data_IF_864069644304
#
_entry.id   IF_864069644304
#
_cell.length_a   1.000
_cell.length_b   1.000
_cell.length_c   1.000
_cell.angle_alpha   90.00
_cell.angle_beta   90.00
_cell.angle_gamma   90.00
#
_symmetry.space_group_name_H-M   'P 1'
#
loop_
_entity.id
_entity.type
_entity.pdbx_description
1 polymer ?
#
# COMPACT_ATOMS: atom_id res chain seq x y z
N UNK A 1 23.05 -36.44 -1.51
CA UNK A 1 23.46 -36.42 -0.26
C UNK A 1 23.05 -35.22 -0.02
N UNK A 2 22.52 -35.04 0.91
CA UNK A 2 22.22 -33.39 1.32
C UNK A 2 23.26 -32.62 1.58
N UNK A 3 23.10 -31.11 1.95
CA UNK A 3 24.07 -30.75 2.79
C UNK A 3 24.17 -30.62 4.00
N UNK A 4 25.23 -31.29 5.03
CA UNK A 4 25.38 -31.43 6.41
C UNK A 4 25.57 -30.50 7.28
N UNK A 5 24.88 -28.48 6.51
CA UNK A 5 25.47 -27.69 6.99
C UNK A 5 24.32 -26.67 6.89
N UNK A 6 23.59 -25.47 7.56
CA UNK A 6 23.12 -24.84 7.56
C UNK A 6 23.62 -23.81 5.97
N UNK A 7 22.32 -23.69 5.08
CA UNK A 7 22.28 -23.23 4.17
C UNK A 7 23.10 -21.35 3.93
N UNK A 8 22.18 -20.72 5.43
CA UNK A 8 22.66 -19.57 5.81
C UNK A 8 24.05 -19.31 5.62
N UNK A 9 24.58 -18.21 5.53
CA UNK A 9 26.32 -17.56 4.93
C UNK A 9 26.14 -17.28 6.99
N UNK A 10 27.07 -17.49 7.11
CA UNK A 10 27.84 -16.85 8.68
C UNK A 10 27.26 -17.99 9.82
N UNK A 11 26.07 -18.85 9.37
CA UNK A 11 25.47 -20.12 9.98
C UNK A 11 26.75 -21.19 10.31
N UNK A 12 27.22 -21.14 10.99
CA UNK A 12 27.89 -22.42 11.41
C UNK A 12 27.28 -23.79 12.29
N UNK A 13 26.26 -23.79 12.07
CA UNK A 13 25.64 -25.14 12.11
C UNK A 13 25.39 -26.24 11.06
N UNK A 14 25.85 -27.37 11.70
CA UNK A 14 25.90 -28.70 11.06
C UNK A 14 25.58 -29.75 11.67
N UNK A 15 24.96 -30.76 10.78
CA UNK A 15 24.21 -31.78 11.44
C UNK A 15 25.04 -32.65 12.74
N UNK A 16 26.42 -32.18 12.45
CA UNK A 16 27.54 -32.62 13.64
C UNK A 16 27.74 -31.51 14.88
N UNK A 17 27.27 -30.50 14.56
CA UNK A 17 27.34 -29.47 15.83
C UNK A 17 26.33 -29.07 16.23
N UNK A 18 25.37 -29.42 15.95
CA UNK A 18 23.93 -28.75 16.76
C UNK A 18 23.80 -28.86 18.15
N UNK A 19 23.17 -27.74 19.20
CA UNK A 19 22.70 -27.56 20.34
C UNK A 19 21.70 -28.98 19.90
N UNK A 20 21.22 -29.47 21.07
CA UNK A 20 20.31 -30.20 21.62
C UNK A 20 18.99 -29.56 21.14
N UNK A 21 17.97 -30.29 20.35
CA UNK A 21 17.02 -29.22 20.16
C UNK A 21 16.66 -28.00 18.48
N UNK A 22 17.80 -28.22 18.07
CA UNK A 22 17.63 -27.40 16.66
C UNK A 22 17.20 -28.60 15.52
N UNK A 23 16.87 -28.56 14.82
CA UNK A 23 16.26 -29.02 13.56
C UNK A 23 16.66 -28.50 12.50
N UNK A 24 16.31 -29.33 11.26
CA UNK A 24 16.97 -29.07 10.07
C UNK A 24 15.71 -28.80 9.17
N UNK A 25 15.21 -27.87 8.53
CA UNK A 25 14.29 -27.89 7.63
C UNK A 25 14.28 -27.76 6.21
N UNK A 26 13.89 -28.38 5.51
CA UNK A 26 13.58 -28.56 3.69
C UNK A 26 13.77 -27.64 3.29
N UNK A 27 13.95 -27.13 2.45
CA UNK A 27 12.98 -25.99 1.46
C UNK A 27 11.73 -26.13 0.80
N UNK A 28 10.94 -25.20 0.96
CA UNK A 28 9.90 -25.81 0.31
C UNK A 28 9.69 -26.24 -1.03
N UNK A 29 9.03 -26.67 -1.19
CA UNK A 29 8.64 -27.69 -2.62
C UNK A 29 7.22 -26.52 -3.33
N UNK A 30 6.30 -25.77 -2.89
CA UNK A 30 5.57 -24.84 -3.57
C UNK A 30 6.50 -23.48 -4.34
N UNK A 31 5.81 -23.61 -5.50
CA UNK A 31 6.50 -22.20 -6.40
C UNK A 31 6.39 -20.51 -5.22
N UNK A 32 5.26 -20.65 -5.01
CA UNK A 32 5.20 -19.36 -4.27
C UNK A 32 5.87 -18.88 -3.01
N UNK A 33 5.59 -20.33 -2.14
CA UNK A 33 7.06 -19.93 -0.82
C UNK A 33 8.08 -20.23 -1.05
N UNK A 34 8.40 -20.64 -2.33
CA UNK A 34 10.47 -20.80 -3.03
C UNK A 34 10.57 -19.29 -3.02
N UNK A 35 9.32 -18.53 -3.86
CA UNK A 35 9.55 -16.92 -3.90
C UNK A 35 9.96 -16.11 -2.68
N UNK A 36 8.87 -16.37 -1.45
CA UNK A 36 9.30 -15.82 -0.37
C UNK A 36 10.77 -15.68 0.32
N UNK A 37 10.95 -17.78 0.11
CA UNK A 37 12.29 -17.94 0.54
C UNK A 37 13.14 -17.30 0.10
N UNK A 38 13.29 -16.94 -1.04
CA UNK A 38 14.36 -16.51 -2.23
C UNK A 38 14.45 -15.16 -1.99
N UNK A 39 13.25 -14.15 -1.47
CA UNK A 39 13.62 -13.09 -1.10
C UNK A 39 14.24 -12.78 -0.26
N UNK A 40 13.89 -13.71 0.87
CA UNK A 40 15.18 -13.52 2.29
C UNK A 40 15.96 -14.37 2.11
N UNK A 41 16.56 -15.02 1.28
CA UNK A 41 17.74 -15.45 1.59
C UNK A 41 18.92 -14.98 0.26
N UNK A 42 17.90 -14.22 -0.77
CA UNK A 42 18.64 -13.31 -2.10
C UNK A 42 20.31 -13.11 -1.52
N UNK A 43 20.25 -12.66 -0.45
CA UNK A 43 21.46 -11.64 0.23
C UNK A 43 22.27 -12.47 1.35
N UNK A 44 22.21 -13.58 1.47
CA UNK A 44 22.61 -14.58 2.45
C UNK A 44 22.68 -15.81 2.62
N UNK A 45 22.63 -16.40 0.83
CA UNK A 45 22.76 -17.54 0.59
C UNK A 45 23.87 -17.44 -0.35
N UNK A 46 24.92 -17.58 -0.61
CA UNK A 46 25.35 -17.80 -2.23
C UNK A 46 25.44 -18.32 -3.00
N UNK A 47 24.67 -19.64 -2.79
CA UNK A 47 24.34 -21.03 -3.65
C UNK A 47 23.06 -21.92 -2.76
N UNK A 48 21.81 -21.44 -2.97
CA UNK A 48 20.67 -22.56 -2.40
C UNK A 48 20.63 -23.49 -3.25
N UNK A 49 20.47 -24.49 -2.80
CA UNK A 49 20.15 -25.98 -3.81
C UNK A 49 18.67 -26.13 -2.97
N UNK A 50 17.83 -25.89 -4.10
CA UNK A 50 16.47 -25.77 -3.33
C UNK A 50 16.20 -27.28 -2.69
N UNK A 51 16.58 -28.33 -3.70
CA UNK A 51 16.72 -29.76 -3.41
C UNK A 51 17.73 -30.65 -2.09
N UNK A 52 18.62 -29.46 -2.38
CA UNK A 52 19.53 -30.74 -0.80
C UNK A 52 19.79 -29.16 0.54
N UNK A 53 19.84 -27.96 0.09
CA UNK A 53 19.70 -27.45 1.02
C UNK A 53 19.23 -27.15 2.46
N UNK A 54 19.64 -27.09 3.28
CA UNK A 54 18.41 -27.16 4.37
C UNK A 54 18.82 -25.87 5.74
N UNK A 55 17.91 -25.43 6.09
CA UNK A 55 17.90 -24.56 7.08
C UNK A 55 17.73 -25.28 8.43
N UNK A 56 18.24 -24.52 9.65
CA UNK A 56 17.96 -24.39 10.88
C UNK A 56 16.81 -24.05 11.13
N UNK A 57 16.17 -24.59 12.40
CA UNK A 57 15.18 -23.45 12.97
C UNK A 57 15.42 -22.79 14.20
N UNK A 58 17.15 -21.83 14.05
CA UNK A 58 17.51 -20.85 14.62
C UNK A 58 17.28 -19.92 13.86
N UNK A 59 16.94 -19.99 12.43
CA UNK A 59 16.57 -18.89 10.97
C UNK A 59 15.01 -18.42 10.98
N UNK A 60 13.77 -19.61 11.93
CA UNK A 60 12.46 -19.15 12.12
C UNK A 60 11.94 -18.41 13.32
N UNK A 61 11.48 -17.59 13.41
CA UNK A 61 10.75 -17.35 14.60
C UNK A 61 10.10 -18.29 15.16
N UNK A 62 9.47 -18.66 16.62
CA UNK A 62 9.23 -19.71 17.23
C UNK A 62 7.65 -19.57 16.64
N UNK A 63 6.72 -18.32 16.54
CA UNK A 63 5.64 -18.31 15.72
C UNK A 63 4.74 -19.57 14.99
N UNK A 64 6.08 -19.71 14.32
CA UNK A 64 6.30 -20.64 12.88
C UNK A 64 6.41 -22.13 13.15
N UNK A 65 6.22 -22.31 14.59
CA UNK A 65 6.20 -23.80 14.96
C UNK A 65 4.96 -24.24 15.73
N UNK A 66 4.59 -25.35 15.27
CA UNK A 66 3.75 -25.92 16.02
C UNK A 66 3.98 -26.55 17.60
N UNK A 67 3.29 -27.06 18.07
CA UNK A 67 3.14 -27.66 19.56
C UNK A 67 3.88 -28.80 19.40
N UNK A 68 4.37 -29.89 17.93
CA UNK A 68 5.04 -31.17 18.18
C UNK A 68 6.24 -30.36 17.12
N UNK A 69 7.00 -29.01 17.51
CA UNK A 69 8.17 -28.57 17.12
C UNK A 69 7.86 -28.75 15.55
N UNK A 70 7.27 -28.91 14.73
CA UNK A 70 6.85 -28.86 13.12
C UNK A 70 6.95 -27.28 12.61
N UNK A 71 7.95 -26.78 11.53
CA UNK A 71 7.73 -25.53 11.36
C UNK A 71 6.17 -25.73 10.05
N UNK A 72 5.76 -24.89 10.30
CA UNK A 72 4.41 -24.26 9.44
C UNK A 72 4.86 -24.09 8.05
N UNK A 73 3.81 -24.64 7.28
CA UNK A 73 4.13 -24.39 5.24
C UNK A 73 4.37 -22.84 4.84
N UNK A 74 3.89 -22.28 5.73
CA UNK A 74 3.70 -20.73 5.53
C UNK A 74 5.34 -19.81 6.06
N UNK A 75 6.06 -20.65 7.13
CA UNK A 75 7.19 -19.94 7.76
C UNK A 75 8.04 -19.34 6.44
N UNK A 76 8.02 -18.69 6.68
CA UNK A 76 9.65 -18.43 6.53
C UNK A 76 11.04 -17.51 7.28
N UNK A 77 12.10 -17.54 7.30
CA UNK A 77 13.12 -17.52 7.80
C UNK A 77 13.36 -16.02 7.92
N UNK A 78 13.22 -15.73 9.08
CA UNK A 78 13.68 -14.29 9.03
C UNK A 78 14.43 -13.63 9.92
N UNK A 79 15.01 -14.51 10.78
CA UNK A 79 16.50 -14.78 12.15
C UNK A 79 17.58 -14.79 11.29
N UNK A 80 18.21 -14.17 10.86
CA UNK A 80 19.65 -14.04 10.30
C UNK A 80 20.97 -13.86 10.98
N UNK A 81 21.77 -14.24 11.79
CA UNK A 81 23.22 -13.86 12.34
C UNK A 81 23.45 -13.00 11.42
N UNK A 82 23.94 -11.87 12.29
CA UNK A 82 24.67 -10.24 11.79
C UNK A 82 26.17 -11.03 11.33
N UNK A 83 26.27 -11.64 9.89
CA UNK A 83 28.00 -11.08 9.88
C UNK A 83 28.55 -9.65 9.49
N UNK A 84 29.40 -9.49 10.37
CA UNK A 84 29.88 -8.33 10.43
C UNK A 84 30.93 -8.11 9.25
N UNK A 85 30.71 -8.88 8.14
CA UNK A 85 31.12 -8.45 7.13
C UNK A 85 30.11 -8.25 6.04
N UNK A 86 28.90 -8.22 5.64
CA UNK A 86 28.00 -7.34 4.92
C UNK A 86 26.88 -6.49 5.94
N UNK A 87 27.20 -5.61 6.53
CA UNK A 87 26.50 -4.64 6.87
C UNK A 87 27.41 -3.45 6.42
N UNK A 88 26.74 -2.94 5.25
CA UNK A 88 26.93 -1.85 4.42
C UNK A 88 25.26 -1.26 3.63
N UNK A 89 24.21 -2.30 4.33
CA UNK A 89 23.22 -1.79 3.70
C UNK A 89 22.37 -2.22 5.12
N UNK A 90 21.27 -0.57 5.85
CA UNK A 90 20.88 -1.22 7.30
C UNK A 90 21.08 -0.96 8.44
N UNK A 91 22.35 0.00 8.60
CA UNK A 91 22.53 0.55 10.26
C UNK A 91 23.34 1.93 9.77
N UNK A 92 22.74 3.09 10.21
CA UNK A 92 22.76 4.29 10.29
C UNK A 92 24.21 5.07 10.74
N UNK A 93 24.80 4.98 9.43
CA UNK A 93 26.09 5.92 9.29
C UNK A 93 25.64 7.30 9.54
N UNK A 94 26.69 7.76 10.13
CA UNK A 94 26.12 9.42 10.42
C UNK A 94 26.56 10.36 9.36
N UNK A 95 26.99 10.29 8.34
CA UNK A 95 26.92 10.80 7.07
C UNK A 95 25.31 11.13 6.52
N UNK A 96 24.83 10.01 6.46
CA UNK A 96 23.91 10.73 5.87
C UNK A 96 22.87 11.43 6.78
N UNK A 97 23.25 11.64 8.06
CA UNK A 97 22.36 12.76 8.71
C UNK A 97 22.83 13.81 8.32
N UNK A 98 23.78 13.81 7.30
CA UNK A 98 23.64 15.62 6.83
C UNK A 98 23.06 16.02 5.58
N UNK A 99 22.82 15.16 4.84
CA UNK A 99 21.71 15.24 3.60
C UNK A 99 20.29 15.11 4.24
N UNK A 100 19.78 13.93 5.31
CA UNK A 100 18.68 14.05 5.67
C UNK A 100 18.35 15.27 6.78
N UNK A 101 19.29 15.37 7.20
CA UNK A 101 18.65 16.52 8.36
C UNK A 101 18.63 17.91 7.66
N UNK A 102 19.46 17.84 5.82
CA UNK A 102 19.27 18.87 5.16
C UNK A 102 17.75 19.05 4.42
N UNK A 103 17.37 17.88 3.73
CA UNK A 103 16.13 17.83 3.34
C UNK A 103 15.21 17.85 4.33
N UNK A 104 15.24 17.31 5.66
CA UNK A 104 14.45 17.48 7.02
C UNK A 104 13.82 19.11 7.07
N UNK A 105 14.73 19.83 6.75
CA UNK A 105 15.26 21.49 6.94
C UNK A 105 14.04 21.85 6.04
N UNK A 106 13.75 21.40 4.80
CA UNK A 106 13.23 22.05 3.74
C UNK A 106 11.70 21.95 3.47
N UNK A 107 10.97 22.65 3.93
CA UNK A 107 10.05 22.33 3.25
C UNK A 107 9.58 21.70 2.08
N UNK A 108 7.92 20.92 1.93
CA UNK A 108 8.07 20.40 0.84
C UNK A 108 7.86 21.20 -0.55
N UNK A 109 7.56 22.76 -0.04
CA UNK A 109 7.48 23.47 -1.42
C UNK A 109 8.79 23.58 -1.97
N UNK A 110 9.55 24.09 -0.73
CA UNK A 110 10.99 24.19 -1.36
C UNK A 110 11.39 23.37 -1.99
N UNK A 111 11.57 22.13 -1.63
CA UNK A 111 11.84 20.76 -1.91
C UNK A 111 11.08 20.80 -3.58
N UNK A 112 10.17 20.87 -3.90
CA UNK A 112 9.21 20.49 -4.95
C UNK A 112 9.83 21.90 -6.41
N UNK A 113 10.16 23.07 -5.31
CA UNK A 113 10.79 24.48 -6.21
C UNK A 113 12.37 23.82 -7.09
N UNK A 114 13.07 23.53 -5.68
CA UNK A 114 14.25 22.53 -6.36
C UNK A 114 14.77 21.73 -7.07
N UNK A 115 14.21 20.72 -7.05
CA UNK A 115 13.41 19.87 -8.11
C UNK A 115 13.37 20.39 -9.65
N UNK A 116 12.24 21.17 -9.23
CA UNK A 116 11.38 21.47 -10.67
C UNK A 116 13.00 22.85 -11.33
N UNK A 117 13.78 23.56 -10.60
CA UNK A 117 14.67 24.17 -10.77
C UNK A 117 15.72 23.15 -11.48
N UNK A 118 16.20 22.47 -11.11
CA UNK A 118 17.01 21.50 -11.03
C UNK A 118 16.83 20.46 -12.60
N UNK A 119 15.68 20.38 -12.60
CA UNK A 119 14.99 19.63 -13.77
C UNK A 119 15.17 20.54 -15.60
N UNK A 120 14.57 21.91 -14.78
CA UNK A 120 15.03 22.68 -15.87
C UNK A 120 16.66 22.94 -16.58
N UNK A 121 17.37 22.78 -15.20
CA UNK A 121 19.08 22.98 -16.18
C UNK A 121 19.62 21.47 -16.88
N UNK A 122 18.73 20.36 -16.78
CA UNK A 122 19.54 19.32 -17.14
C UNK A 122 19.08 19.46 -18.93
N UNK A 123 20.52 19.68 -19.56
CA UNK A 123 20.23 19.53 -20.73
C UNK A 123 20.01 17.98 -21.34
N UNK A 124 19.62 18.15 -22.66
CA UNK A 124 19.32 17.05 -23.74
C UNK A 124 20.83 16.46 -24.01
N UNK A 125 21.07 15.43 -24.11
CA UNK A 125 22.85 14.31 -24.33
C UNK A 125 22.78 14.63 -25.92
N UNK A 126 23.90 14.80 -26.21
CA UNK A 126 23.97 15.35 -27.98
C UNK A 126 23.99 13.87 -28.44
N UNK A 127 23.08 13.89 -29.95
CA UNK A 127 22.99 12.68 -30.54
C UNK A 127 22.29 11.42 -29.65
N UNK A 128 21.17 12.18 -28.87
CA UNK A 128 20.14 11.23 -28.29
C UNK A 128 19.43 10.64 -28.95
N UNK A 129 18.67 10.77 -30.28
CA UNK A 129 18.49 9.95 -30.86
C UNK A 129 18.86 8.54 -31.48
N UNK A 130 20.17 8.70 -31.41
CA UNK A 130 20.78 7.57 -31.94
C UNK A 130 21.02 6.63 -30.71
N UNK A 131 20.59 6.54 -29.56
CA UNK A 131 21.23 6.33 -28.36
C UNK A 131 19.43 5.86 -27.96
N UNK A 132 18.55 5.95 -28.54
CA UNK A 132 17.26 5.01 -28.26
C UNK A 132 17.21 3.74 -29.75
N UNK A 133 16.30 3.12 -29.03
CA UNK A 133 15.83 1.93 -29.67
C UNK A 133 14.67 2.40 -29.96
N UNK A 134 14.30 1.99 -31.27
CA UNK A 134 12.47 1.86 -31.48
C UNK A 134 11.24 1.74 -30.26
N UNK A 135 11.90 0.88 -28.98
CA UNK A 135 10.95 0.95 -28.04
C UNK A 135 11.02 1.37 -26.85
N UNK A 136 11.72 2.78 -27.04
CA UNK A 136 12.43 4.40 -26.02
C UNK A 136 13.09 3.84 -25.45
N UNK A 137 13.97 2.77 -25.16
CA UNK A 137 14.76 2.34 -24.62
C UNK A 137 16.40 2.66 -24.88
N UNK A 138 17.28 3.17 -23.64
CA UNK A 138 18.16 3.54 -24.31
C UNK A 138 18.92 2.49 -24.59
N UNK A 139 20.19 2.35 -25.72
CA UNK A 139 21.03 1.18 -26.39
C UNK A 139 22.03 0.68 -24.54
N UNK A 140 22.53 -0.59 -25.06
CA UNK A 140 23.07 -1.18 -23.83
C UNK A 140 24.98 0.06 -23.78
N UNK A 141 25.00 0.60 -25.04
CA UNK A 141 26.38 0.91 -25.71
C UNK A 141 25.86 2.88 -25.11
N UNK A 142 24.96 3.10 -24.72
CA UNK A 142 24.58 4.76 -24.61
C UNK A 142 25.38 4.69 -23.02
N UNK A 143 25.79 6.47 -23.52
CA UNK A 143 26.48 6.98 -22.02
C UNK A 143 25.60 6.99 -20.82
N UNK A 144 25.80 7.25 -19.90
CA UNK A 144 25.12 6.57 -18.57
C UNK A 144 24.54 8.16 -18.35
N UNK A 145 24.86 9.05 -18.43
CA UNK A 145 24.79 10.53 -18.74
C UNK A 145 22.77 10.08 -19.71
N UNK A 146 23.18 9.93 -21.03
CA UNK A 146 22.65 9.54 -21.48
C UNK A 146 20.90 8.39 -20.66
N UNK A 147 21.40 7.29 -20.02
CA UNK A 147 20.21 6.86 -19.71
C UNK A 147 19.65 7.38 -18.49
N UNK A 148 20.53 7.93 -17.74
CA UNK A 148 19.82 9.01 -16.23
C UNK A 148 19.25 9.87 -16.73
N UNK A 149 19.66 10.43 -17.98
CA UNK A 149 18.12 11.42 -18.96
C UNK A 149 17.16 10.99 -18.76
N UNK A 150 17.43 9.89 -19.58
CA UNK A 150 16.15 9.63 -20.73
C UNK A 150 15.29 9.13 -18.77
N UNK A 151 15.70 8.25 -17.82
CA UNK A 151 14.80 7.72 -17.00
C UNK A 151 14.28 8.98 -15.97
N UNK A 152 15.22 9.96 -16.07
CA UNK A 152 14.85 11.18 -15.17
C UNK A 152 13.27 12.16 -16.03
N UNK A 153 13.52 11.81 -17.28
CA UNK A 153 12.75 12.68 -18.46
C UNK A 153 10.90 11.45 -17.95
N UNK A 154 11.40 9.92 -18.37
CA UNK A 154 10.41 8.95 -17.92
C UNK A 154 9.42 9.50 -16.70
N UNK A 155 9.75 9.50 -15.52
CA UNK A 155 10.00 9.80 -14.24
C UNK A 155 8.90 11.12 -13.72
N UNK A 156 9.77 12.09 -14.90
CA UNK A 156 8.85 13.61 -14.72
C UNK A 156 7.71 13.41 -15.32
N UNK A 157 7.53 13.02 -16.57
CA UNK A 157 6.46 12.04 -17.28
C UNK A 157 5.55 11.52 -16.68
N UNK A 158 5.65 10.29 -15.67
CA UNK A 158 4.50 9.52 -14.73
C UNK A 158 4.22 10.46 -14.01
N UNK A 159 5.03 11.56 -13.00
CA UNK A 159 4.76 12.58 -12.26
C UNK A 159 3.62 13.58 -12.72
N UNK A 160 3.98 13.84 -13.78
CA UNK A 160 2.69 14.79 -14.53
C UNK A 160 1.39 14.21 -14.67
N UNK A 161 1.28 12.82 -15.26
CA UNK A 161 0.64 11.83 -15.35
C UNK A 161 -0.17 11.58 -14.06
N UNK A 162 0.31 11.57 -12.99
CA UNK A 162 0.05 11.00 -11.87
C UNK A 162 -0.76 12.55 -10.90
N UNK A 163 -0.52 13.29 -11.36
CA UNK A 163 -0.87 14.57 -10.66
C UNK A 163 -2.03 15.24 -11.42
N UNK A 164 -2.15 15.05 -12.78
CA UNK A 164 -3.53 14.64 -13.93
C UNK A 164 -4.40 14.03 -13.07
N UNK A 165 -4.48 12.53 -12.77
CA UNK A 165 -5.43 11.41 -12.30
C UNK A 165 -5.74 12.40 -10.63
N UNK A 166 -4.52 12.83 -9.80
CA UNK A 166 -5.01 13.57 -8.62
C UNK A 166 -5.88 14.37 -8.43
N UNK A 167 -5.76 15.80 -9.39
CA UNK A 167 -6.54 16.97 -9.73
C UNK A 167 -8.03 16.55 -10.14
N UNK A 168 -7.92 15.38 -11.26
CA UNK A 168 -9.03 14.82 -11.77
C UNK A 168 -9.96 13.86 -10.23
N UNK A 169 -9.29 12.90 -10.04
CA UNK A 169 -9.93 12.40 -8.73
C UNK A 169 -10.12 13.66 -7.62
N UNK A 170 -9.78 14.60 -6.80
CA UNK A 170 -9.90 16.06 -6.24
C UNK A 170 -11.34 16.51 -6.96
N UNK A 171 -11.79 16.72 -8.54
CA UNK A 171 -12.97 17.53 -8.78
C UNK A 171 -14.30 16.27 -8.12
N UNK A 172 -13.77 15.15 -8.67
CA UNK A 172 -14.92 13.77 -8.68
C UNK A 172 -15.33 13.88 -6.92
N UNK A 173 -14.47 13.95 -6.24
CA UNK A 173 -14.75 14.48 -4.94
C UNK A 173 -15.62 15.70 -4.28
N UNK A 174 -15.01 16.72 -4.38
CA UNK A 174 -15.75 17.97 -4.42
C UNK A 174 -17.23 17.66 -5.00
N UNK A 175 -17.54 17.18 -6.37
CA UNK A 175 -18.47 16.80 -7.22
C UNK A 175 -19.67 16.07 -6.11
N UNK A 176 -19.35 14.87 -5.75
CA UNK A 176 -19.78 14.05 -5.03
C UNK A 176 -20.55 14.12 -3.65
N UNK A 177 -19.39 15.39 -3.37
CA UNK A 177 -19.93 16.41 -1.71
C UNK A 177 -20.92 17.14 -1.63
N UNK A 178 -20.58 17.13 -3.24
CA UNK A 178 -21.72 18.66 -3.69
C UNK A 178 -23.29 18.18 -3.68
N UNK A 179 -23.53 16.88 -3.97
CA UNK A 179 -24.30 16.13 -4.51
C UNK A 179 -24.97 15.91 -3.27
N UNK A 180 -24.40 15.32 -2.29
CA UNK A 180 -24.80 14.55 -0.95
C UNK A 180 -25.58 15.80 -0.43
N UNK A 181 -24.83 17.23 -0.42
CA UNK A 181 -25.23 18.15 0.39
C UNK A 181 -26.56 18.53 -0.12
N UNK A 182 -26.60 18.53 -1.52
CA UNK A 182 -28.08 18.81 -2.44
C UNK A 182 -28.97 18.18 -1.77
N UNK A 183 -28.76 16.30 -1.68
CA UNK A 183 -29.64 15.54 -1.17
C UNK A 183 -29.65 15.52 0.39
N UNK A 184 -29.32 16.28 0.66
CA UNK A 184 -29.26 16.43 2.33
C UNK A 184 -30.22 17.49 2.37
N UNK A 185 -30.42 18.79 1.91
CA UNK A 185 -31.06 20.00 1.76
C UNK A 185 -32.58 20.03 1.17
N UNK A 186 -32.70 18.63 -0.07
CA UNK A 186 -33.55 18.12 -0.43
C UNK A 186 -34.40 17.32 0.62
N UNK A 187 -33.61 16.22 1.03
CA UNK A 187 -34.72 15.55 2.21
C UNK A 187 -34.67 16.84 3.27
N UNK A 188 -34.05 17.41 3.41
CA UNK A 188 -34.85 18.27 5.21
C UNK A 188 -36.45 19.15 4.27
N UNK A 189 -36.06 19.87 2.96
CA UNK A 189 -37.44 20.04 2.52
C UNK A 189 -38.60 19.31 2.11
N UNK A 190 -38.36 18.06 2.10
CA UNK A 190 -38.85 16.95 1.77
C UNK A 190 -39.97 16.10 3.15
N UNK A 191 -39.29 16.31 4.18
CA UNK A 191 -39.54 15.96 5.56
C UNK A 191 -40.45 17.40 6.02
N UNK A 192 -39.77 18.71 6.34
CA UNK A 192 -40.73 20.10 6.26
C UNK A 192 -41.99 19.90 5.30
N UNK A 193 -42.17 19.72 4.46
CA UNK A 193 -43.58 19.64 3.88
C UNK A 193 -43.98 18.34 4.82
N UNK A 194 -43.58 17.20 4.56
CA UNK A 194 -44.35 16.26 5.36
C UNK A 194 -45.29 16.45 6.37
N UNK A 195 -44.26 17.41 7.21
CA UNK A 195 -44.44 17.85 8.88
C UNK A 195 -46.01 18.57 8.10
N UNK A 196 -46.14 19.52 7.64
CA UNK A 196 -47.02 20.64 7.15
C UNK A 196 -47.73 19.79 6.93
N UNK A 197 -48.04 19.02 6.18
CA UNK A 197 -49.71 18.30 5.57
C UNK A 197 -49.66 16.75 6.61
N UNK A 198 -48.96 16.58 7.61
CA UNK A 198 -49.50 16.13 8.89
C UNK A 198 -50.36 16.59 9.46
N UNK A 199 -49.91 18.04 9.67
CA UNK A 199 -50.49 18.83 10.41
C UNK A 199 -51.81 19.65 10.05
N UNK A 200 -51.90 19.78 8.32
CA UNK A 200 -53.36 20.15 7.85
C UNK A 200 -54.18 18.58 7.54
N UNK A 201 -53.95 17.26 7.29
CA UNK A 201 -54.15 16.00 8.15
C UNK A 201 -55.20 16.10 9.60
N UNK A 202 -54.49 16.37 10.31
CA UNK A 202 -54.90 16.57 11.63
C UNK A 202 -55.83 17.69 11.99
N UNK A 203 -55.52 18.60 11.39
CA UNK A 203 -57.05 20.03 11.41
C UNK A 203 -58.18 19.55 10.40
N UNK A 204 -58.07 18.81 9.58
CA UNK A 204 -58.94 17.81 8.76
C UNK A 204 -59.51 16.76 9.55
N UNK A 205 -59.33 15.90 10.23
CA UNK A 205 -59.83 14.94 10.69
C UNK A 205 -60.36 15.63 11.91
N UNK A 206 -59.98 16.78 12.84
CA UNK A 206 -60.52 17.56 13.54
C UNK A 206 -61.96 18.16 13.22
N UNK A 207 -62.21 18.78 12.18
CA UNK A 207 -63.62 19.38 11.45
C UNK A 207 -64.36 18.22 11.34
N UNK A 208 -63.53 16.96 10.62
CA UNK A 208 -64.45 15.63 10.19
C UNK A 208 -65.50 15.59 11.46
N UNK A 209 -64.57 15.53 12.44
CA UNK A 209 -64.89 14.58 13.82
C UNK A 209 -66.08 15.79 14.32
N UNK A 210 -65.92 16.69 13.89
CA UNK A 210 -67.28 17.96 14.81
C UNK A 210 -68.11 17.82 13.34
N UNK A 211 -68.40 17.74 12.51
CA UNK A 211 -69.09 17.91 11.27
C UNK A 211 -69.82 16.38 11.43
N UNK A 212 -69.18 15.42 11.91
CA UNK A 212 -70.19 13.99 12.16
C UNK A 212 -71.25 14.28 13.37
N UNK A 213 -70.26 15.21 14.92
CA UNK A 213 -71.09 14.89 15.59
C UNK A 213 -72.73 15.86 15.79
N UNK A 214 -72.67 17.42 14.67
CA UNK A 214 -73.63 18.01 14.33
C UNK A 214 -74.60 16.87 13.28
N UNK A 215 -74.13 16.52 12.67
CA UNK A 215 -74.78 15.36 11.83
C UNK A 215 -75.73 14.53 12.67
N UNK A 216 -75.30 13.99 13.89
CA UNK A 216 -75.41 13.38 14.89
C UNK A 216 -76.50 14.10 15.73
N UNK A 217 -76.64 15.54 15.73
CA UNK A 217 -77.17 16.10 16.60
C UNK A 217 -78.62 16.35 15.80
N UNK A 218 -78.49 16.71 14.67
CA UNK A 218 -79.03 16.74 13.49
C UNK A 218 -80.46 16.21 13.70
N UNK A 219 -79.95 14.73 13.18
CA UNK A 219 -80.49 13.63 13.03
C UNK A 219 -81.47 13.04 14.40
N UNK A 220 -80.70 13.44 15.51
CA UNK A 220 -81.83 13.11 16.67
C UNK A 220 -82.71 13.87 17.13
N UNK A 221 -82.75 15.44 16.64
CA UNK A 221 -83.44 16.40 16.66
C UNK A 221 -84.63 15.79 15.30
N UNK A 222 -84.61 15.77 13.96
CA UNK A 222 -85.55 15.68 13.18
C UNK A 222 -86.46 14.05 13.80
N UNK A 223 -85.94 13.20 14.44
CA UNK A 223 -86.20 11.83 14.98
C UNK A 223 -87.67 11.92 15.90
N UNK A 224 -87.73 13.03 16.52
CA UNK A 224 -88.94 13.81 17.46
C UNK A 224 -89.77 14.73 17.10
#
# INVERSE_FOLDING_TARGET
MSQNHCAVQGCKMSIFNKPTGVLFYPCPTSIEMKNKWLHALRNRCALLDWSRSRICSKHFEHKYFDSQKKLKDNAVPTLFPVTSKLQKNHENTPTKNKIDRIMSKLTQSELIADIKNNLKRVKEPANFDNLITEDLRCRPDASIEAQLWLLIKKQDHLNNRLLEHIVQNKKHIEVLQKNMDDSKSSKKDVDQSMETYKYIVKCLQEKLATLEEQIEILTAVESR
#
